data_IF_929758201262
#
_entry.id   IF_929758201262
#
_cell.length_a   1.000
_cell.length_b   1.000
_cell.length_c   1.000
_cell.angle_alpha   90.00
_cell.angle_beta   90.00
_cell.angle_gamma   90.00
#
_symmetry.space_group_name_H-M   'P 1'
#
loop_
_entity.id
_entity.type
_entity.pdbx_description
1 polymer ?
#
# COMPACT_ATOMS: atom_id res chain seq x y z
N UNK A 1 1.27 16.61 -9.88
CA UNK A 1 1.89 15.22 -9.65
C UNK A 1 3.01 15.45 -9.12
N UNK A 2 3.81 14.64 -7.79
CA UNK A 2 5.62 14.72 -7.90
C UNK A 2 5.77 13.37 -8.22
N UNK A 3 6.61 13.16 -9.04
CA UNK A 3 7.69 12.02 -9.49
C UNK A 3 9.16 11.80 -9.06
N UNK A 4 9.58 10.42 -8.17
CA UNK A 4 10.17 10.63 -7.89
C UNK A 4 10.93 9.05 -8.27
N UNK A 5 10.81 8.95 -9.45
CA UNK A 5 11.30 7.51 -10.02
C UNK A 5 12.81 8.20 -10.66
N UNK A 6 13.72 7.29 -10.13
CA UNK A 6 14.99 7.36 -11.15
C UNK A 6 15.83 8.62 -10.21
N UNK A 7 15.08 8.58 -9.08
CA UNK A 7 16.18 9.41 -7.50
C UNK A 7 16.62 8.39 -6.65
N UNK A 8 17.69 9.06 -5.74
CA UNK A 8 18.14 8.31 -4.88
C UNK A 8 17.11 8.18 -3.78
N UNK A 9 16.01 8.41 -3.62
CA UNK A 9 15.25 8.68 -1.96
C UNK A 9 14.83 6.93 -2.32
N UNK A 10 15.03 6.63 -0.92
CA UNK A 10 14.67 5.06 -0.55
C UNK A 10 13.66 5.41 0.71
N UNK A 11 13.35 5.92 0.73
CA UNK A 11 12.00 6.22 2.13
C UNK A 11 11.33 7.71 2.31
N UNK A 12 9.79 7.22 1.84
CA UNK A 12 9.02 8.36 2.00
C UNK A 12 9.42 9.08 3.20
N UNK A 13 9.31 10.51 3.27
CA UNK A 13 9.15 10.95 4.68
C UNK A 13 7.67 10.98 5.60
N UNK A 14 7.94 11.12 6.60
CA UNK A 14 6.96 11.50 7.70
C UNK A 14 6.28 12.32 7.30
N UNK A 15 4.55 12.24 7.10
CA UNK A 15 3.65 13.35 6.96
C UNK A 15 3.55 13.85 5.28
N UNK A 16 3.93 13.28 4.53
CA UNK A 16 4.34 13.41 3.18
C UNK A 16 2.87 14.12 2.33
N UNK A 17 2.11 15.16 2.09
CA UNK A 17 1.05 15.36 2.00
C UNK A 17 1.42 15.65 0.18
N UNK A 18 1.24 15.15 -0.55
CA UNK A 18 1.27 15.04 -2.35
C UNK A 18 -0.17 15.29 -2.42
N UNK A 19 -0.36 17.11 -3.25
CA UNK A 19 -1.64 17.34 -3.41
C UNK A 19 -2.33 17.08 -4.88
N UNK A 20 -1.87 15.62 -5.51
CA UNK A 20 -2.06 14.75 -6.35
C UNK A 20 -1.23 13.55 -6.64
N UNK A 21 -1.18 12.97 -7.74
CA UNK A 21 0.04 11.91 -8.02
C UNK A 21 1.16 11.72 -7.56
N UNK A 22 1.70 10.42 -6.83
CA UNK A 22 2.65 10.25 -6.62
C UNK A 22 3.36 9.22 -7.45
N UNK A 23 4.43 9.52 -8.24
CA UNK A 23 4.99 8.50 -9.01
C UNK A 23 6.18 8.14 -8.42
N UNK A 24 6.52 6.53 -8.02
CA UNK A 24 7.61 6.20 -7.38
C UNK A 24 7.84 4.88 -8.04
N UNK A 25 9.45 4.44 -7.75
CA UNK A 25 9.98 3.10 -8.15
C UNK A 25 10.08 2.18 -6.86
N UNK A 26 8.82 1.98 -7.09
CA UNK A 26 8.34 1.51 -5.63
C UNK A 26 8.96 -0.28 -5.14
N UNK A 27 10.08 -0.60 -6.16
CA UNK A 27 11.17 -1.61 -5.40
C UNK A 27 12.37 -1.16 -4.25
N UNK A 28 12.69 0.22 -5.26
CA UNK A 28 13.82 0.90 -4.39
C UNK A 28 13.00 2.10 -2.70
N UNK A 29 12.08 1.27 -2.69
CA UNK A 29 11.67 2.27 -1.44
C UNK A 29 11.02 1.71 -0.21
N UNK A 30 11.96 1.68 1.15
CA UNK A 30 11.95 0.48 2.20
C UNK A 30 10.88 0.78 2.67
N UNK A 31 9.89 1.77 2.89
CA UNK A 31 8.40 2.08 3.72
C UNK A 31 7.34 1.66 2.78
N UNK A 32 7.41 1.28 1.60
CA UNK A 32 6.38 0.45 0.93
C UNK A 32 6.61 -1.32 0.55
N UNK A 33 5.46 -1.88 0.84
CA UNK A 33 5.47 -3.29 0.43
C UNK A 33 4.11 -3.11 -0.54
N UNK A 34 4.06 -4.59 -1.87
CA UNK A 34 2.92 -4.09 -2.45
C UNK A 34 2.61 -5.57 -2.96
N UNK A 35 1.55 -5.40 -4.25
CA UNK A 35 0.65 -6.45 -4.28
C UNK A 35 0.00 -6.28 -5.84
N UNK A 36 0.82 -6.98 -6.83
CA UNK A 36 0.21 -6.71 -8.14
C UNK A 36 -0.91 -7.51 -8.70
N UNK A 37 -2.06 -7.94 -9.18
CA UNK A 37 -2.73 -8.28 -9.79
C UNK A 37 -3.72 -8.70 -8.67
N UNK A 38 -4.40 -7.95 -7.87
CA UNK A 38 -4.95 -8.28 -7.17
C UNK A 38 -6.27 -8.02 -6.86
N UNK A 39 -7.37 -9.58 -6.53
CA UNK A 39 -8.81 -9.24 -6.84
C UNK A 39 -9.32 -9.29 -8.16
N UNK A 40 -10.38 -9.48 -8.59
CA UNK A 40 -10.89 -9.17 -10.15
C UNK A 40 -10.51 -8.11 -10.70
N UNK A 41 -9.61 -7.36 -10.84
CA UNK A 41 -9.58 -5.92 -11.39
C UNK A 41 -8.01 -6.40 -11.53
N UNK A 42 -7.23 -7.28 -11.22
CA UNK A 42 -5.84 -7.14 -11.59
C UNK A 42 -5.39 -6.01 -10.67
N UNK A 43 -5.99 -5.15 -9.96
CA UNK A 43 -5.48 -4.12 -9.10
C UNK A 43 -3.78 -4.13 -8.37
N UNK A 44 -3.10 -3.05 -8.01
CA UNK A 44 -2.18 -2.95 -7.45
C UNK A 44 -2.41 -2.50 -6.35
N UNK A 45 -1.84 -3.28 -5.17
CA UNK A 45 -2.64 -3.03 -3.73
C UNK A 45 -0.89 -2.43 -2.98
N UNK A 46 -0.88 -1.23 -2.13
CA UNK A 46 0.57 -1.00 -1.77
C UNK A 46 0.02 -0.57 -0.34
N UNK A 47 0.79 -1.11 0.65
CA UNK A 47 1.17 -0.68 2.08
C UNK A 47 1.96 0.45 1.95
N UNK A 48 1.91 1.63 2.62
CA UNK A 48 2.77 2.63 2.74
C UNK A 48 3.06 2.83 4.52
N UNK A 49 3.89 3.02 5.71
CA UNK A 49 4.61 3.63 6.32
C UNK A 49 4.21 4.81 6.44
N UNK A 50 3.94 5.43 7.43
CA UNK A 50 3.59 6.99 7.02
C UNK A 50 4.28 7.98 8.53
N UNK A 51 4.87 6.91 9.11
CA UNK A 51 5.64 7.31 10.34
C UNK A 51 4.71 6.99 11.66
N UNK A 52 3.37 7.03 11.66
CA UNK A 52 2.36 6.90 12.62
C UNK A 52 2.18 5.92 12.39
N UNK A 53 1.31 5.48 11.02
CA UNK A 53 0.31 4.20 11.12
C UNK A 53 0.80 3.90 9.72
N UNK A 54 0.29 2.08 9.30
CA UNK A 54 0.37 1.63 7.88
C UNK A 54 -1.03 2.21 7.32
N UNK A 55 -1.42 2.52 6.07
CA UNK A 55 -2.15 2.61 5.13
C UNK A 55 -1.83 1.79 3.85
N UNK A 56 -3.56 1.51 3.34
CA UNK A 56 -3.21 1.11 1.99
C UNK A 56 -3.72 2.40 1.47
N UNK A 57 -3.28 1.84 -0.24
CA UNK A 57 -3.25 2.29 -1.48
C UNK A 57 -3.99 1.39 -2.69
N UNK A 58 -5.13 1.45 -2.64
CA UNK A 58 -5.68 0.70 -4.09
C UNK A 58 -6.42 1.78 -5.00
N UNK A 59 -5.99 2.26 -6.01
CA UNK A 59 -6.48 3.04 -6.60
C UNK A 59 -6.55 4.35 -6.21
N UNK A 60 -8.16 4.78 -6.32
CA UNK A 60 -8.21 5.63 -5.26
C UNK A 60 -9.03 5.89 -3.95
N UNK A 61 -8.83 4.55 -3.51
CA UNK A 61 -8.44 4.30 -2.16
C UNK A 61 -7.21 4.73 -1.44
N UNK A 62 -7.21 5.40 -0.05
CA UNK A 62 -5.94 5.76 0.94
C UNK A 62 -7.03 5.61 1.88
N UNK A 63 -6.69 4.37 3.04
CA UNK A 63 -6.60 4.76 4.56
C UNK A 63 -6.09 3.66 5.06
N UNK A 64 -6.67 3.24 6.45
CA UNK A 64 -6.30 2.04 7.28
C UNK A 64 -6.42 0.64 6.72
N UNK A 65 -5.65 -0.39 7.59
CA UNK A 65 -6.13 -1.50 6.90
C UNK A 65 -8.06 -1.89 7.07
N UNK A 66 -8.22 -1.68 8.08
CA UNK A 66 -9.51 -1.64 8.69
C UNK A 66 -10.95 -0.83 7.81
N UNK A 67 -10.88 0.57 7.07
CA UNK A 67 -11.13 1.35 5.67
C UNK A 67 -10.77 0.43 5.00
N UNK A 68 -10.04 -0.29 4.60
CA UNK A 68 -10.02 -1.24 3.24
C UNK A 68 -10.19 -1.76 3.37
N UNK A 69 -10.67 -2.99 4.12
CA UNK A 69 -11.74 -4.25 4.70
C UNK A 69 -13.40 -3.69 4.30
N UNK A 70 -13.45 -2.63 4.92
CA UNK A 70 -14.60 -2.33 4.90
C UNK A 70 -15.10 -2.03 3.39
N UNK A 71 -14.24 -1.22 2.96
CA UNK A 71 -14.49 -0.76 1.14
C UNK A 71 -14.48 -1.72 0.75
N UNK A 72 -13.80 -2.70 0.56
CA UNK A 72 -13.84 -4.04 -0.17
C UNK A 72 -15.10 -4.81 0.13
N UNK A 73 -15.47 -4.79 1.36
CA UNK A 73 -17.29 -5.72 1.53
C UNK A 73 -17.84 -4.65 1.08
N UNK A 74 -18.14 -3.74 1.20
CA UNK A 74 -19.48 -2.84 0.37
C UNK A 74 -19.28 -2.81 -0.84
N UNK A 75 -18.11 -3.63 -1.54
CA UNK A 75 -17.90 -3.74 -3.15
C UNK A 75 -17.64 -4.79 -3.79
N UNK A 76 -17.98 -5.95 -3.12
CA UNK A 76 -16.88 -7.02 -3.17
C UNK A 76 -17.52 -8.18 -2.36
N UNK A 77 -18.08 -9.29 -3.08
CA UNK A 77 -18.04 -10.12 -2.30
C UNK A 77 -17.08 -11.72 -2.37
N UNK A 78 -17.61 -12.55 -1.21
CA UNK A 78 -16.86 -14.38 -1.14
C UNK A 78 -15.41 -14.16 -1.98
N UNK A 79 -14.89 -15.25 -2.79
CA UNK A 79 -12.95 -14.97 -3.11
C UNK A 79 -12.71 -13.85 -3.45
N UNK A 80 -13.40 -12.99 -4.49
CA UNK A 80 -12.78 -11.65 -4.88
C UNK A 80 -12.66 -10.65 -3.65
N UNK A 81 -13.48 -10.45 -2.62
CA UNK A 81 -13.37 -9.44 -1.40
C UNK A 81 -12.21 -10.40 -0.28
N UNK A 82 -12.18 -11.97 -0.64
CA UNK A 82 -11.11 -11.88 0.62
C UNK A 82 -9.64 -12.42 -0.03
N UNK A 83 -9.87 -12.02 -1.42
CA UNK A 83 -8.39 -12.15 -1.85
C UNK A 83 -7.49 -10.49 -1.62
N UNK A 84 -9.15 -9.56 -1.98
CA UNK A 84 -7.99 -8.13 -1.82
C UNK A 84 -8.05 -7.64 -0.49
N UNK A 85 -8.77 -8.28 0.40
CA UNK A 85 -8.40 -7.97 1.96
C UNK A 85 -7.17 -9.24 2.01
N UNK A 86 -6.67 -10.02 1.92
CA UNK A 86 -5.72 -10.89 1.93
C UNK A 86 -4.38 -9.85 1.68
N UNK A 87 -4.48 -9.68 0.24
CA UNK A 87 -3.38 -9.31 -0.27
C UNK A 87 -3.37 -7.88 0.56
N UNK A 88 -3.85 -6.83 0.97
CA UNK A 88 -4.14 -5.77 2.00
C UNK A 88 -3.36 -6.66 2.89
N UNK A 89 -3.44 -7.35 3.76
CA UNK A 89 -2.86 -7.48 5.37
C UNK A 89 -1.56 -8.25 5.08
N UNK A 90 -1.15 -9.02 3.59
CA UNK A 90 -0.12 -9.60 3.34
C UNK A 90 1.14 -8.17 3.16
N UNK A 91 0.71 -7.29 2.14
CA UNK A 91 1.28 -6.14 2.22
C UNK A 91 2.11 -5.31 3.27
N UNK A 92 0.62 -5.35 4.57
CA UNK A 92 1.07 -4.49 5.90
C UNK A 92 2.58 -6.21 6.54
N UNK A 93 1.70 -6.72 6.32
CA UNK A 93 3.04 -7.93 7.01
C UNK A 93 4.06 -7.87 6.48
N UNK A 94 4.60 -7.67 5.24
CA UNK A 94 5.86 -7.55 4.35
C UNK A 94 6.75 -6.12 5.25
N UNK A 95 5.57 -5.50 4.87
CA UNK A 95 5.79 -4.52 5.51
C UNK A 95 6.68 -3.95 7.09
N UNK A 96 5.86 -4.94 7.67
CA UNK A 96 5.89 -5.03 9.08
C UNK A 96 7.33 -5.38 9.18
N UNK A 97 7.84 -6.49 8.61
CA UNK A 97 8.92 -7.28 8.71
C UNK A 97 10.16 -6.54 8.18
N UNK A 98 10.16 -5.76 7.09
CA UNK A 98 10.78 -4.86 6.68
C UNK A 98 11.18 -3.75 7.38
N UNK A 99 10.48 -3.11 7.87
CA UNK A 99 10.75 -2.29 9.13
C UNK A 99 11.19 -2.34 10.37
N UNK A 100 10.81 -3.96 10.65
CA UNK A 100 11.77 -4.59 12.00
C UNK A 100 12.48 -5.91 11.74
N UNK A 101 13.48 -5.52 10.62
CA UNK A 101 14.61 -6.32 10.22
C UNK A 101 14.82 -7.26 11.91
N UNK A 102 14.86 -8.87 11.38
CA UNK A 102 15.40 -9.82 12.93
C UNK A 102 16.70 -9.49 12.54
N UNK A 103 17.66 -9.61 12.99
CA UNK A 103 18.98 -9.62 13.39
C UNK A 103 19.60 -11.21 13.06
#
# INVERSE_FOLDING_TARGET
GLDLRGTGITSLPDNLTVGGSLYLDVESISNIAYRKNCGYSGRTIFAAWTGTEFKIAAGCFFGTIEEFEDAVDDKYDGDAAEAYKKAGRDCVAELTEKLNPKD
#
